data_IF_689039862115
#
_entry.id   IF_689039862115
#
_cell.length_a   1.000
_cell.length_b   1.000
_cell.length_c   1.000
_cell.angle_alpha   90.00
_cell.angle_beta   90.00
_cell.angle_gamma   90.00
#
_symmetry.space_group_name_H-M   'P 1'
#
loop_
_entity.id
_entity.type
_entity.pdbx_description
1 polymer ?
#
# COMPACT_ATOMS: atom_id res chain seq x y z
N UNK A 1 16.56 13.71 -6.21
CA UNK A 1 17.16 12.63 -5.05
C UNK A 1 17.26 13.30 -3.93
N UNK A 2 16.66 12.87 -2.92
CA UNK A 2 16.94 13.25 -1.43
C UNK A 2 17.71 12.14 -0.93
N UNK A 3 18.10 12.02 0.10
CA UNK A 3 19.03 11.63 1.63
C UNK A 3 18.90 11.80 2.58
N UNK A 4 18.53 11.60 3.48
CA UNK A 4 17.99 12.15 5.08
C UNK A 4 18.93 10.51 5.81
N UNK A 5 20.18 11.29 6.85
CA UNK A 5 20.33 10.21 7.81
C UNK A 5 20.35 10.76 9.16
N UNK A 6 19.25 9.49 10.21
CA UNK A 6 19.52 10.27 11.77
C UNK A 6 20.10 8.89 12.40
N UNK A 7 19.69 9.42 13.67
CA UNK A 7 19.75 8.31 15.11
C UNK A 7 19.54 6.78 14.25
N UNK A 8 19.96 6.25 15.40
CA UNK A 8 20.02 4.60 15.17
C UNK A 8 20.03 4.15 13.44
N UNK A 9 21.06 4.28 13.08
CA UNK A 9 21.30 3.78 11.32
C UNK A 9 19.83 4.27 10.54
N UNK A 10 19.37 5.04 10.62
CA UNK A 10 18.11 5.86 10.36
C UNK A 10 18.44 6.05 9.04
N UNK A 11 18.53 5.46 7.80
CA UNK A 11 19.06 6.29 6.17
C UNK A 11 17.90 5.87 5.28
N UNK A 12 17.22 7.12 4.99
CA UNK A 12 15.75 7.54 4.20
C UNK A 12 16.32 8.13 2.72
N UNK A 13 16.54 7.57 1.66
CA UNK A 13 16.34 8.14 0.30
C UNK A 13 15.47 8.32 -0.23
N UNK A 14 15.50 9.11 -1.40
CA UNK A 14 14.14 9.12 -2.26
C UNK A 14 14.24 9.46 -3.57
N UNK A 15 14.63 8.65 -4.74
CA UNK A 15 14.71 8.99 -6.14
C UNK A 15 13.84 9.40 -6.84
N UNK A 16 13.60 10.50 -7.69
CA UNK A 16 12.32 10.93 -8.57
C UNK A 16 13.00 11.26 -9.97
N UNK A 17 12.67 10.57 -10.67
CA UNK A 17 13.29 10.92 -12.61
C UNK A 17 11.63 11.33 -13.43
N UNK A 18 11.70 12.07 -14.06
CA UNK A 18 11.16 12.41 -14.56
C UNK A 18 11.54 12.52 -16.35
N UNK A 19 11.03 12.61 -17.24
CA UNK A 19 11.32 12.71 -18.61
C UNK A 19 10.18 12.24 -19.66
N UNK A 20 10.25 13.15 -20.81
CA UNK A 20 9.50 13.66 -21.61
C UNK A 20 9.49 14.73 -22.57
N UNK A 21 8.41 14.42 -23.63
CA UNK A 21 8.33 15.51 -24.57
C UNK A 21 6.47 16.48 -24.32
N UNK A 22 6.39 16.89 -25.48
CA UNK A 22 4.99 18.14 -25.16
C UNK A 22 3.68 16.97 -25.17
N UNK A 23 3.94 15.84 -25.65
CA UNK A 23 2.82 15.09 -25.95
C UNK A 23 3.06 13.57 -24.86
N UNK A 24 3.66 13.41 -24.45
CA UNK A 24 4.41 11.60 -23.44
C UNK A 24 5.33 12.33 -22.41
N UNK A 25 5.04 11.78 -21.32
CA UNK A 25 5.87 11.87 -19.87
C UNK A 25 5.85 10.21 -19.49
N UNK A 26 7.29 9.98 -18.71
CA UNK A 26 7.21 9.07 -17.89
C UNK A 26 8.17 9.60 -16.39
N UNK A 27 7.51 9.03 -15.51
CA UNK A 27 7.78 9.62 -13.97
C UNK A 27 8.03 8.19 -13.04
N UNK A 28 9.09 7.89 -12.86
CA UNK A 28 9.37 7.03 -11.54
C UNK A 28 10.03 7.64 -10.51
N UNK A 29 9.26 6.78 -9.25
CA UNK A 29 9.76 7.63 -8.12
C UNK A 29 9.84 6.22 -7.42
N UNK A 30 10.71 6.19 -6.48
CA UNK A 30 11.38 5.30 -5.71
C UNK A 30 12.03 5.60 -4.24
N UNK A 31 11.32 5.14 -3.09
CA UNK A 31 11.90 5.36 -1.83
C UNK A 31 12.35 4.02 -1.12
N UNK A 32 13.48 4.21 -0.40
CA UNK A 32 13.23 3.33 0.39
C UNK A 32 13.88 4.24 2.08
N UNK A 33 13.70 3.28 2.96
CA UNK A 33 14.11 3.95 4.35
C UNK A 33 14.11 2.40 4.88
N UNK A 34 15.33 2.88 5.90
CA UNK A 34 15.77 2.16 7.23
C UNK A 34 16.16 2.70 8.68
N UNK A 35 15.90 1.58 9.62
CA UNK A 35 16.54 2.40 10.71
C UNK A 35 16.46 0.89 11.57
N UNK A 36 17.29 0.61 12.65
CA UNK A 36 18.00 -0.20 13.39
C UNK A 36 16.74 0.21 14.95
N UNK A 37 16.93 -0.96 15.85
CA UNK A 37 16.41 -0.67 16.76
C UNK A 37 16.97 0.55 17.99
N UNK A 38 16.23 1.19 18.82
CA UNK A 38 16.66 1.98 19.23
C UNK A 38 17.61 2.19 20.71
N UNK A 39 17.57 3.06 21.33
CA UNK A 39 18.06 2.63 22.89
C UNK A 39 17.71 3.48 23.59
N UNK A 40 16.73 2.98 24.79
CA UNK A 40 16.00 4.26 25.85
C UNK A 40 17.00 4.99 26.21
N UNK A 41 16.53 5.77 27.85
CA UNK A 41 17.15 6.82 28.62
C UNK A 41 18.50 5.50 29.18
N UNK A 42 18.05 4.46 29.95
CA UNK A 42 19.30 3.42 30.48
C UNK A 42 20.05 2.73 29.61
N UNK A 43 20.05 2.61 28.44
CA UNK A 43 20.72 2.09 27.27
C UNK A 43 20.73 1.21 26.77
N UNK A 44 19.34 0.55 26.98
CA UNK A 44 19.03 -0.92 27.14
C UNK A 44 18.37 -0.70 25.38
N UNK A 45 18.52 -1.64 24.49
CA UNK A 45 17.98 -1.77 22.80
C UNK A 45 17.02 -1.86 23.13
N UNK A 46 16.00 -1.29 22.73
CA UNK A 46 14.49 -1.35 22.30
C UNK A 46 14.05 -1.68 21.26
N UNK A 47 13.21 -2.99 20.45
CA UNK A 47 13.51 -3.63 19.43
C UNK A 47 12.15 -3.08 19.03
N UNK A 48 13.14 -2.18 18.01
CA UNK A 48 12.03 -1.25 16.63
C UNK A 48 12.58 -0.59 15.96
N UNK A 49 13.25 -1.44 15.18
CA UNK A 49 13.66 -1.89 13.69
C UNK A 49 13.04 -1.91 12.45
N UNK A 50 13.29 -1.07 11.45
CA UNK A 50 12.06 -1.25 10.29
C UNK A 50 12.78 -1.27 8.87
N UNK A 51 12.16 -1.45 7.93
CA UNK A 51 12.67 -1.26 6.25
C UNK A 51 11.15 -1.14 5.61
N UNK A 52 11.42 -0.17 4.82
CA UNK A 52 10.05 -0.15 3.83
C UNK A 52 10.69 0.36 2.58
N UNK A 53 10.19 0.24 1.70
CA UNK A 53 10.05 0.79 0.29
C UNK A 53 8.60 0.76 -0.66
N UNK A 54 9.18 1.51 -1.56
CA UNK A 54 8.14 1.50 -2.63
C UNK A 54 8.78 1.96 -4.17
N UNK A 55 8.07 1.88 -4.89
CA UNK A 55 8.51 2.06 -6.13
C UNK A 55 7.40 2.13 -7.28
N UNK A 56 7.64 3.69 -7.88
CA UNK A 56 6.04 3.96 -8.57
C UNK A 56 6.44 4.75 -9.86
N UNK A 57 5.71 4.44 -10.99
CA UNK A 57 5.40 4.81 -12.21
C UNK A 57 4.34 5.36 -12.66
N UNK A 58 4.30 6.49 -13.41
CA UNK A 58 3.52 7.09 -14.31
C UNK A 58 3.95 7.13 -15.48
N UNK A 59 2.85 6.73 -16.49
CA UNK A 59 3.00 7.25 -17.97
C UNK A 59 1.91 7.86 -18.68
N UNK A 60 2.41 9.05 -18.83
CA UNK A 60 1.21 10.04 -18.96
C UNK A 60 1.44 10.07 -20.56
N UNK A 61 0.00 11.19 -21.55
CA UNK A 61 -0.10 11.02 -22.66
C UNK A 61 -1.03 12.10 -23.06
N UNK A 62 -0.42 12.94 -23.83
CA UNK A 62 -1.23 14.51 -24.21
C UNK A 62 -1.10 14.69 -25.70
N UNK A 63 -2.31 13.80 -26.76
CA UNK A 63 -2.33 13.40 -27.35
C UNK A 63 -2.68 14.73 -28.45
N UNK A 64 -3.44 15.95 -28.19
CA UNK A 64 -3.76 16.93 -27.91
C UNK A 64 -4.20 17.61 -26.68
N UNK A 65 -4.12 19.20 -26.88
CA UNK A 65 -4.20 20.45 -25.95
C UNK A 65 -4.80 20.45 -24.88
N UNK A 66 -6.40 19.24 -25.19
CA UNK A 66 -7.66 19.06 -24.44
C UNK A 66 -7.97 17.64 -23.85
N UNK A 67 -6.54 17.01 -24.56
CA UNK A 67 -6.79 15.49 -23.99
C UNK A 67 -5.83 15.04 -23.05
N UNK A 68 -5.76 14.60 -21.63
CA UNK A 68 -4.72 13.74 -20.86
C UNK A 68 -5.41 12.60 -20.29
N UNK A 69 -4.05 11.45 -20.60
CA UNK A 69 -4.26 9.62 -20.21
C UNK A 69 -3.14 9.49 -19.41
N UNK A 70 -3.18 9.36 -18.15
CA UNK A 70 -2.41 8.90 -17.28
C UNK A 70 -2.52 7.46 -16.48
N UNK A 71 -1.40 6.42 -17.23
CA UNK A 71 -1.45 4.91 -16.52
C UNK A 71 -0.27 4.53 -15.65
N UNK A 72 -0.69 4.80 -14.14
CA UNK A 72 0.06 4.76 -13.10
C UNK A 72 -0.06 2.98 -12.71
N UNK A 73 1.34 2.79 -12.10
CA UNK A 73 1.69 1.41 -11.21
C UNK A 73 2.80 1.63 -10.14
N UNK A 74 2.45 0.82 -9.21
CA UNK A 74 3.38 0.84 -7.81
C UNK A 74 3.19 -0.68 -7.02
N UNK A 75 4.43 -0.58 -6.60
CA UNK A 75 4.35 -1.86 -5.31
C UNK A 75 5.50 -1.21 -4.45
N UNK A 76 4.79 -2.03 -3.22
CA UNK A 76 5.53 -1.32 -1.82
C UNK A 76 5.58 -2.44 -0.96
N UNK A 77 6.28 -2.70 -0.18
CA UNK A 77 6.54 -3.22 0.90
C UNK A 77 7.70 -2.64 1.86
N UNK A 78 6.84 -3.50 3.24
CA UNK A 78 7.97 -3.18 4.67
C UNK A 78 8.21 -4.46 6.11
N UNK A 79 8.89 -4.18 6.76
CA UNK A 79 8.59 -4.56 7.72
C UNK A 79 8.88 -4.22 9.09
N UNK A 80 8.79 -4.31 10.09
CA UNK A 80 8.66 -3.87 11.54
C UNK A 80 8.75 -4.77 12.97
N UNK A 81 9.80 -4.41 13.60
CA UNK A 81 9.48 -5.52 14.72
C UNK A 81 9.39 -4.68 15.90
N UNK A 82 8.32 -4.67 16.70
CA UNK A 82 7.52 -3.60 17.56
C UNK A 82 7.49 -4.47 19.24
N UNK A 83 8.40 -3.45 19.74
CA UNK A 83 8.70 -3.68 21.14
C UNK A 83 7.39 -3.72 22.30
N UNK A 84 6.91 -4.90 22.83
CA UNK A 84 6.20 -4.63 23.59
C UNK A 84 4.65 -5.69 23.01
N UNK A 85 5.08 -5.65 22.21
CA UNK A 85 4.08 -6.73 21.38
C UNK A 85 4.49 -8.24 20.70
N UNK A 86 3.47 -9.01 21.00
CA UNK A 86 3.63 -10.33 20.73
C UNK A 86 4.10 -10.74 18.93
N UNK A 87 4.17 -10.12 18.70
CA UNK A 87 3.95 -10.28 16.50
C UNK A 87 4.72 -8.50 16.23
N UNK A 88 5.34 -8.88 15.30
CA UNK A 88 6.03 -8.32 14.08
C UNK A 88 5.29 -7.91 12.96
N UNK A 89 5.38 -6.73 12.44
CA UNK A 89 4.93 -6.97 10.88
C UNK A 89 5.93 -7.30 10.06
N UNK A 90 5.78 -8.69 9.40
CA UNK A 90 6.53 -9.80 8.56
C UNK A 90 6.67 -8.82 7.31
N UNK A 91 5.05 -8.26 6.78
CA UNK A 91 4.76 -7.97 5.50
C UNK A 91 4.16 -7.20 5.26
N UNK A 92 4.16 -5.75 5.14
CA UNK A 92 3.05 -4.78 4.19
C UNK A 92 3.36 -4.46 3.00
N UNK A 93 3.27 -5.46 2.03
CA UNK A 93 3.09 -5.42 0.69
C UNK A 93 1.74 -4.62 -0.06
N UNK A 94 1.88 -3.49 -0.95
CA UNK A 94 0.94 -3.52 -1.94
C UNK A 94 1.05 -3.31 -3.18
N UNK A 95 -0.12 -3.32 -4.03
CA UNK A 95 0.03 -3.15 -5.18
C UNK A 95 -0.81 -2.51 -5.83
N UNK A 96 -0.87 -1.44 -6.97
CA UNK A 96 -1.40 -0.72 -7.38
C UNK A 96 -1.65 -0.22 -9.36
N UNK A 97 -2.30 -0.37 -9.31
CA UNK A 97 -3.20 0.38 -10.83
C UNK A 97 -4.07 1.36 -10.93
N UNK A 98 -3.65 2.05 -11.72
CA UNK A 98 -4.10 3.49 -11.88
C UNK A 98 -4.94 4.02 -13.61
N UNK A 99 -6.10 4.36 -14.33
CA UNK A 99 -6.40 5.21 -14.80
C UNK A 99 -7.11 6.12 -14.81
N UNK A 100 -6.53 7.23 -15.42
CA UNK A 100 -7.06 8.56 -15.64
C UNK A 100 -7.41 9.24 -17.08
N UNK A 101 -8.31 9.51 -17.16
CA UNK A 101 -8.50 10.08 -18.38
C UNK A 101 -9.16 11.15 -18.22
N UNK A 102 -8.89 12.53 -19.44
CA UNK A 102 -9.35 14.00 -18.87
C UNK A 102 -9.46 14.19 -20.20
N UNK A 103 -10.97 14.88 -20.51
CA UNK A 103 -10.91 15.52 -21.62
C UNK A 103 -11.53 17.50 -21.49
N UNK A 104 -10.74 18.26 -22.46
CA UNK A 104 -11.31 19.38 -22.19
C UNK A 104 -12.33 20.29 -23.33
N UNK A 105 -12.44 21.08 -23.30
CA UNK A 105 -13.00 21.76 -24.48
C UNK A 105 -13.82 21.35 -24.90
N UNK A 106 -15.19 19.77 -24.73
CA UNK A 106 -15.78 18.91 -25.33
C UNK A 106 -16.69 19.59 -26.02
N UNK A 107 -17.65 20.82 -25.38
CA UNK A 107 -18.50 21.25 -26.18
C UNK A 107 -18.52 23.07 -25.06
N UNK A 108 -19.23 23.57 -26.11
CA UNK A 108 -19.17 25.31 -25.28
C UNK A 108 -19.94 25.34 -23.82
N UNK A 109 -20.56 23.91 -23.14
CA UNK A 109 -21.14 24.16 -22.16
C UNK A 109 -20.87 22.83 -21.05
N UNK A 110 -19.89 21.77 -22.18
CA UNK A 110 -19.23 20.65 -21.07
C UNK A 110 -17.67 21.21 -21.31
N UNK A 111 -17.67 21.54 -20.29
CA UNK A 111 -15.77 22.07 -20.64
C UNK A 111 -15.07 21.08 -19.81
N UNK A 112 -15.55 19.74 -19.12
CA UNK A 112 -14.31 18.93 -18.99
C UNK A 112 -15.44 17.21 -18.88
N UNK A 113 -14.62 16.61 -19.19
CA UNK A 113 -15.19 15.07 -18.78
C UNK A 113 -13.64 14.66 -18.18
N UNK A 114 -13.94 13.50 -16.92
CA UNK A 114 -12.74 12.85 -16.26
C UNK A 114 -13.55 11.87 -16.12
N UNK A 115 -12.45 10.51 -16.36
CA UNK A 115 -12.75 9.34 -15.63
C UNK A 115 -11.51 8.75 -15.25
N UNK A 116 -12.10 8.11 -13.69
CA UNK A 116 -10.58 7.21 -13.28
C UNK A 116 -10.92 6.02 -12.52
N UNK A 117 -10.27 4.86 -12.96
CA UNK A 117 -10.48 3.66 -12.12
C UNK A 117 -9.04 3.40 -11.84
N UNK A 118 -8.79 2.81 -10.38
CA UNK A 118 -7.94 2.40 -9.51
C UNK A 118 -8.44 1.17 -8.59
N UNK A 119 -7.11 0.23 -8.58
CA UNK A 119 -7.06 -1.11 -8.27
C UNK A 119 -6.06 -0.81 -7.11
N UNK A 120 -6.11 -1.61 -5.91
CA UNK A 120 -5.33 -1.81 -5.04
C UNK A 120 -5.59 -2.80 -4.05
N UNK A 121 -4.45 -3.36 -3.79
CA UNK A 121 -4.00 -5.01 -3.64
C UNK A 121 -3.23 -4.66 -2.37
N UNK A 122 -3.78 -5.02 -1.35
CA UNK A 122 -2.79 -5.06 0.51
C UNK A 122 -2.41 -6.15 0.93
N UNK A 123 -1.74 -6.63 1.24
CA UNK A 123 -1.52 -7.65 2.01
C UNK A 123 -0.16 -7.02 2.98
N UNK A 124 -0.76 -8.01 4.21
CA UNK A 124 -0.56 -7.63 5.49
C UNK A 124 -0.01 -8.80 6.55
N UNK A 125 1.34 -9.25 7.01
CA UNK A 125 0.94 -10.27 7.37
C UNK A 125 2.19 -10.05 8.84
N UNK A 126 1.06 -10.08 10.45
CA UNK A 126 1.86 -9.97 11.25
C UNK A 126 2.16 -11.47 11.82
N UNK A 127 3.42 -11.75 12.43
CA UNK A 127 3.92 -12.89 13.21
C UNK A 127 5.16 -13.19 13.86
N UNK A 128 5.29 -13.57 15.01
CA UNK A 128 6.16 -14.09 15.87
C UNK A 128 7.79 -14.81 15.36
N UNK A 129 7.93 -15.40 14.28
CA UNK A 129 8.78 -16.07 14.15
C UNK A 129 9.71 -15.85 13.02
N UNK A 130 9.10 -14.51 11.88
CA UNK A 130 10.17 -14.22 10.67
C UNK A 130 10.95 -13.02 11.57
N UNK A 131 10.66 -12.33 12.41
CA UNK A 131 11.97 -10.61 12.19
C UNK A 131 12.29 -11.04 14.27
N UNK A 132 11.95 -12.20 14.36
CA UNK A 132 12.62 -12.35 16.58
C UNK A 132 12.43 -14.11 16.22
N UNK A 133 13.02 -14.55 17.51
CA UNK A 133 13.46 -16.21 18.09
C UNK A 133 11.70 -15.87 18.89
N UNK A 134 11.57 -17.62 18.47
CA UNK A 134 9.99 -18.04 18.88
C UNK A 134 10.17 -18.97 20.29
N UNK A 135 9.74 -18.48 21.31
CA UNK A 135 9.78 -19.67 22.27
C UNK A 135 9.01 -21.43 22.16
N UNK A 136 9.43 -22.18 22.94
CA UNK A 136 8.86 -23.20 22.84
C UNK A 136 7.80 -23.18 24.09
N UNK A 137 6.19 -23.98 23.23
CA UNK A 137 5.26 -24.12 24.34
C UNK A 137 4.53 -25.56 23.82
N UNK A 138 3.76 -25.96 24.95
CA UNK A 138 2.80 -27.35 24.40
C UNK A 138 1.95 -26.83 23.33
N UNK A 139 1.54 -28.33 22.95
CA UNK A 139 0.61 -28.21 21.61
C UNK A 139 -0.59 -28.86 22.58
N UNK A 140 -1.19 -28.06 21.98
CA UNK A 140 -3.03 -28.19 22.89
C UNK A 140 -3.16 -29.51 22.75
N UNK A 141 -3.08 -30.22 21.82
CA UNK A 141 -3.76 -31.95 21.56
C UNK A 141 -2.95 -33.13 21.57
N UNK A 142 -1.62 -32.15 21.42
CA UNK A 142 -0.65 -33.45 20.84
C UNK A 142 -0.08 -33.64 22.81
N UNK A 143 0.46 -32.53 23.76
CA UNK A 143 1.10 -32.32 24.71
C UNK A 143 2.48 -32.13 24.25
N UNK A 144 3.05 -32.17 23.11
CA UNK A 144 4.09 -32.01 22.70
C UNK A 144 4.85 -30.71 22.78
N UNK A 145 6.30 -30.49 23.15
CA UNK A 145 6.44 -29.01 23.36
C UNK A 145 7.08 -28.70 21.78
N UNK A 146 6.07 -27.93 21.31
CA UNK A 146 6.33 -27.33 19.96
C UNK A 146 6.96 -25.95 19.38
N UNK A 147 7.52 -25.33 18.69
CA UNK A 147 7.49 -24.05 18.49
C UNK A 147 6.77 -23.07 18.12
N UNK A 148 6.54 -22.18 19.31
CA UNK A 148 5.08 -21.49 19.27
C UNK A 148 4.69 -20.56 18.36
N UNK A 149 4.55 -21.09 16.88
CA UNK A 149 4.92 -20.03 16.20
C UNK A 149 3.16 -19.70 15.72
N UNK A 150 2.78 -18.41 15.35
CA UNK A 150 1.88 -17.95 15.01
C UNK A 150 1.90 -16.78 14.21
N UNK A 151 0.60 -16.66 13.05
CA UNK A 151 0.88 -15.49 12.27
C UNK A 151 -0.52 -15.21 12.28
N UNK A 152 -0.64 -13.81 11.71
CA UNK A 152 -1.98 -13.28 10.88
C UNK A 152 -1.54 -12.61 9.77
N UNK A 153 -2.63 -13.03 8.66
CA UNK A 153 -2.70 -12.80 7.69
C UNK A 153 -4.00 -11.79 7.25
N UNK A 154 -3.83 -10.21 6.66
CA UNK A 154 -5.30 -9.17 6.23
C UNK A 154 -4.96 -9.18 4.96
N UNK A 155 -5.60 -9.23 4.11
CA UNK A 155 -5.66 -8.67 2.91
C UNK A 155 -6.75 -7.42 2.57
N UNK A 156 -6.31 -6.88 1.88
CA UNK A 156 -7.73 -5.96 0.98
C UNK A 156 -7.37 -5.59 -0.38
N UNK A 157 -8.42 -5.76 -1.06
CA UNK A 157 -8.44 -5.46 -2.79
C UNK A 157 -9.61 -4.55 -2.54
N UNK A 158 -9.41 -3.42 -3.07
CA UNK A 158 -10.45 -2.30 -3.99
C UNK A 158 -10.03 -2.03 -5.21
N UNK A 159 -11.20 -1.55 -5.31
CA UNK A 159 -11.79 -1.20 -7.02
C UNK A 159 -12.47 0.04 -6.72
N UNK A 160 -11.95 1.31 -6.98
CA UNK A 160 -12.24 2.49 -7.34
C UNK A 160 -12.53 2.97 -8.69
N UNK A 161 -13.82 3.53 -9.00
CA UNK A 161 -14.25 3.86 -10.24
C UNK A 161 -14.85 5.64 -10.16
N UNK A 162 -14.52 6.62 -11.03
CA UNK A 162 -15.22 7.91 -10.77
C UNK A 162 -15.34 8.19 -12.27
N UNK A 163 -16.00 8.71 -12.34
CA UNK A 163 -16.75 9.65 -13.70
C UNK A 163 -17.13 10.76 -13.39
N UNK A 164 -17.03 12.10 -13.34
CA UNK A 164 -17.46 13.60 -13.58
C UNK A 164 -17.46 14.15 -14.51
N UNK A 165 -18.17 15.40 -14.83
CA UNK A 165 -18.51 15.82 -16.17
C UNK A 165 -18.90 17.29 -15.51
N UNK A 166 -17.79 18.60 -16.11
CA UNK A 166 -17.84 19.81 -15.70
C UNK A 166 -18.69 20.69 -16.24
N UNK A 167 -20.13 21.08 -16.30
CA UNK A 167 -20.57 22.06 -16.97
C UNK A 167 -20.22 23.66 -16.74
N UNK A 168 -20.46 24.62 -17.91
CA UNK A 168 -20.27 25.95 -17.91
C UNK A 168 -21.07 27.28 -18.45
N UNK A 169 -21.71 27.74 -18.00
CA UNK A 169 -22.88 28.49 -18.21
C UNK A 169 -22.62 29.77 -17.49
N UNK A 170 -22.29 30.54 -19.29
CA UNK A 170 -22.00 32.62 -18.54
C UNK A 170 -21.31 32.68 -17.03
N UNK A 171 -21.68 32.78 -15.92
CA UNK A 171 -21.00 32.80 -14.37
C UNK A 171 -21.53 31.36 -14.04
N UNK A 172 -21.97 30.72 -13.93
CA UNK A 172 -22.41 29.52 -13.33
C UNK A 172 -21.50 27.93 -14.35
N UNK A 173 -21.18 27.53 -12.96
CA UNK A 173 -20.20 25.95 -13.32
C UNK A 173 -20.42 25.31 -12.21
N UNK A 174 -20.96 24.22 -12.82
CA UNK A 174 -21.93 23.14 -12.44
C UNK A 174 -21.13 21.39 -12.50
N UNK A 175 -20.77 20.69 -11.32
CA UNK A 175 -19.98 19.51 -11.65
C UNK A 175 -20.95 19.04 -11.45
N UNK A 176 -21.30 17.63 -11.94
CA UNK A 176 -22.15 16.35 -11.84
C UNK A 176 -21.02 14.87 -11.79
N UNK A 177 -21.27 14.11 -10.86
CA UNK A 177 -20.41 12.64 -11.11
C UNK A 177 -20.56 12.03 -10.41
N UNK A 178 -20.06 10.35 -10.67
CA UNK A 178 -20.39 9.47 -9.85
C UNK A 178 -18.96 8.55 -9.30
N UNK A 179 -19.46 8.31 -8.18
CA UNK A 179 -18.00 7.36 -7.57
C UNK A 179 -18.53 6.28 -6.94
N UNK A 180 -17.75 5.04 -7.12
CA UNK A 180 -17.97 3.87 -6.88
C UNK A 180 -16.69 3.15 -6.34
N UNK A 181 -17.15 2.69 -5.25
CA UNK A 181 -15.89 1.60 -4.51
C UNK A 181 -16.31 0.21 -3.85
N UNK A 182 -15.73 -0.77 -4.45
CA UNK A 182 -15.76 -1.74 -4.04
C UNK A 182 -14.05 -2.27 -3.20
N UNK A 183 -14.47 -3.11 -2.11
CA UNK A 183 -13.32 -3.86 -0.90
C UNK A 183 -13.53 -5.03 -0.78
N UNK A 184 -12.63 -5.87 -1.13
CA UNK A 184 -13.11 -7.71 -0.82
C UNK A 184 -11.97 -7.24 0.48
N UNK A 185 -12.16 -7.74 1.64
CA UNK A 185 -11.10 -8.24 3.07
C UNK A 185 -11.06 -9.53 3.17
N UNK A 186 -9.97 -10.07 3.62
CA UNK A 186 -9.36 -11.40 3.91
C UNK A 186 -8.66 -11.49 5.07
N UNK A 187 -9.00 -12.34 5.75
CA UNK A 187 -8.16 -12.85 7.14
C UNK A 187 -7.58 -14.52 7.25
N UNK A 188 -6.56 -14.60 7.29
CA UNK A 188 -6.41 -15.86 7.73
C UNK A 188 -5.55 -15.84 9.10
N UNK A 189 -5.27 -16.84 9.90
CA UNK A 189 -4.79 -16.82 10.77
C UNK A 189 -4.24 -18.27 11.28
N UNK A 190 -3.04 -18.62 11.55
CA UNK A 190 -1.81 -19.36 11.86
C UNK A 190 -1.48 -20.01 13.53
N UNK A 191 -1.64 -20.77 14.16
CA UNK A 191 -1.29 -21.66 15.46
C UNK A 191 -0.57 -23.05 14.94
N UNK A 192 1.11 -22.83 15.62
CA UNK A 192 1.53 -23.92 15.56
C UNK A 192 1.14 -24.99 16.71
N UNK A 193 0.77 -24.39 18.06
CA UNK A 193 0.13 -24.88 19.62
C UNK A 193 -1.24 -25.32 19.15
N UNK A 194 -2.36 -24.77 18.32
CA UNK A 194 -3.18 -24.28 18.30
C UNK A 194 -3.71 -25.36 16.98
N UNK A 195 -4.15 -26.15 16.15
CA UNK A 195 -3.52 -26.10 14.74
C UNK A 195 -5.28 -26.17 13.98
N UNK A 196 -6.13 -26.39 15.22
CA UNK A 196 -8.05 -26.33 15.16
C UNK A 196 -8.35 -24.58 14.90
N UNK A 197 -7.36 -23.73 15.46
CA UNK A 197 -7.74 -22.02 14.93
C UNK A 197 -7.07 -21.69 13.55
N UNK A 198 -6.50 -22.72 12.47
CA UNK A 198 -5.57 -22.21 11.58
C UNK A 198 -6.35 -22.07 10.67
N UNK A 199 -6.74 -21.15 9.56
CA UNK A 199 -7.90 -20.44 8.51
C UNK A 199 -6.99 -20.26 7.13
N UNK A 200 -7.07 -20.07 6.13
CA UNK A 200 -6.73 -19.85 5.20
C UNK A 200 -7.00 -18.39 5.08
N UNK A 201 -6.17 -17.34 4.19
CA UNK A 201 -7.11 -16.19 3.77
C UNK A 201 -7.64 -16.42 3.48
N UNK A 202 -9.38 -16.02 3.51
CA UNK A 202 -10.85 -15.83 3.47
C UNK A 202 -11.27 -14.59 2.52
N UNK A 203 -11.51 -14.28 1.29
CA UNK A 203 -11.73 -13.34 0.71
C UNK A 203 -13.37 -13.02 1.38
N UNK A 204 -14.14 -13.33 2.22
CA UNK A 204 -15.52 -13.34 2.08
C UNK A 204 -16.18 -12.36 2.99
N UNK A 205 -15.55 -10.86 2.69
CA UNK A 205 -16.07 -10.00 3.39
C UNK A 205 -16.24 -8.62 2.29
N UNK A 206 -17.15 -8.32 1.92
CA UNK A 206 -17.64 -6.85 0.70
C UNK A 206 -17.73 -6.20 1.83
N UNK A 207 -17.52 -5.15 1.64
CA UNK A 207 -18.60 -4.00 1.89
C UNK A 207 -18.42 -2.95 0.89
N UNK A 208 -19.52 -2.81 0.56
CA UNK A 208 -20.32 -1.65 -0.63
C UNK A 208 -20.45 -0.75 0.46
#
# INVERSE_FOLDING_TARGET
LSVLAGSFGRLDHNIEVAAGDEQKYIRLNSNRSVSNSYQDGDGNTVPSDWERWNADVALGWTPDADTWVELTGGKADGEAVYAGRMMDGSKFARESLGLRVEKQNVTDVIKKIEAQVNYNFNDHVMDNYSLRQVGMAEHHMTHEMVEAKSAMNVTRRTLNARMAVTHEWDKLQFITGVDSQNNKHGKGMYSATMPGMNSPVKTDMEFQ
#
